data_IF_190416419506
#
_entry.id   IF_190416419506
#
_cell.length_a   1.000
_cell.length_b   1.000
_cell.length_c   1.000
_cell.angle_alpha   90.00
_cell.angle_beta   90.00
_cell.angle_gamma   90.00
#
_symmetry.space_group_name_H-M   'P 1'
#
loop_
_entity.id
_entity.type
_entity.pdbx_description
1 polymer ?
#
# COMPACT_ATOMS: atom_id res chain seq x y z
N UNK A 1 -31.43 15.22 4.54
CA UNK A 1 -31.79 14.34 3.63
C UNK A 1 -30.85 13.39 3.38
N UNK A 2 -31.11 11.81 3.71
CA UNK A 2 -30.10 11.22 3.62
C UNK A 2 -29.88 10.79 2.11
N UNK A 3 -28.45 10.67 1.71
CA UNK A 3 -28.16 10.80 0.03
C UNK A 3 -28.44 9.18 -0.27
N UNK A 4 -29.28 8.74 -0.83
CA UNK A 4 -29.39 7.07 -1.30
C UNK A 4 -28.03 7.06 -2.40
N UNK A 5 -27.07 6.17 -1.46
CA UNK A 5 -26.15 5.90 -2.26
C UNK A 5 -26.48 4.87 -3.30
N UNK A 6 -25.89 5.27 -4.96
CA UNK A 6 -26.52 4.51 -6.12
C UNK A 6 -24.83 3.58 -5.56
N UNK A 7 -25.12 2.45 -5.71
CA UNK A 7 -24.15 1.29 -5.60
C UNK A 7 -23.28 0.62 -6.66
N UNK A 8 -24.53 1.38 -7.91
CA UNK A 8 -23.80 0.71 -9.20
C UNK A 8 -22.61 1.88 -9.95
N UNK A 9 -23.26 2.85 -9.38
CA UNK A 9 -22.26 4.03 -10.07
C UNK A 9 -20.66 3.91 -9.33
N UNK A 10 -21.02 3.68 -7.85
CA UNK A 10 -19.91 3.77 -6.90
C UNK A 10 -19.19 2.20 -7.20
N UNK A 11 -19.76 0.94 -7.69
CA UNK A 11 -18.59 0.20 -8.62
C UNK A 11 -18.04 0.77 -9.37
N UNK A 12 -19.10 0.65 -10.66
CA UNK A 12 -18.27 1.49 -11.94
C UNK A 12 -17.16 2.38 -11.41
N UNK A 13 -17.08 3.76 -10.49
CA UNK A 13 -16.18 4.68 -10.46
C UNK A 13 -15.01 3.82 -9.54
N UNK A 14 -15.22 2.87 -8.61
CA UNK A 14 -14.33 2.20 -7.62
C UNK A 14 -13.35 1.24 -8.86
N UNK A 15 -14.47 0.54 -9.69
CA UNK A 15 -13.61 -0.14 -10.89
C UNK A 15 -12.47 0.52 -11.92
N UNK A 16 -13.26 1.54 -12.37
CA UNK A 16 -11.94 2.83 -13.21
C UNK A 16 -10.57 2.91 -12.45
N UNK A 17 -11.26 3.63 -11.12
CA UNK A 17 -10.04 4.23 -10.48
C UNK A 17 -9.24 2.84 -10.27
N UNK A 18 -9.57 1.76 -9.74
CA UNK A 18 -8.48 0.57 -9.82
C UNK A 18 -8.00 0.41 -11.09
N UNK A 19 -8.72 0.56 -12.34
CA UNK A 19 -7.99 0.27 -13.49
C UNK A 19 -6.65 1.61 -13.76
N UNK A 20 -7.02 2.59 -13.13
CA UNK A 20 -6.11 4.02 -13.50
C UNK A 20 -4.85 3.57 -12.51
N UNK A 21 -5.42 2.82 -11.26
CA UNK A 21 -4.19 2.98 -10.32
C UNK A 21 -3.32 1.62 -10.55
N UNK A 22 -3.73 0.58 -11.12
CA UNK A 22 -3.10 -0.60 -12.08
C UNK A 22 -1.93 -0.05 -12.62
N UNK A 23 -2.36 0.63 -13.61
CA UNK A 23 -1.86 1.03 -14.49
C UNK A 23 -0.53 1.63 -14.37
N UNK A 24 -0.17 2.28 -12.56
CA UNK A 24 1.11 2.77 -12.36
C UNK A 24 1.70 1.82 -11.94
N UNK A 25 3.51 1.31 -12.37
CA UNK A 25 4.24 0.59 -12.21
C UNK A 25 4.76 1.27 -11.12
N UNK A 26 4.24 0.46 -9.56
CA UNK A 26 4.50 0.99 -8.24
C UNK A 26 5.54 -0.54 -7.52
N UNK A 27 6.62 -0.99 -8.14
CA UNK A 27 7.48 -2.25 -7.84
C UNK A 27 7.65 -1.25 -6.34
N UNK A 28 7.74 -2.24 -5.22
CA UNK A 28 8.43 -2.02 -4.03
C UNK A 28 10.02 -1.90 -4.40
N UNK A 29 10.05 -1.04 -3.41
CA UNK A 29 11.61 -0.13 -4.13
C UNK A 29 11.63 0.95 -5.38
N UNK A 30 10.77 0.86 -5.99
CA UNK A 30 10.73 1.73 -7.48
C UNK A 30 9.96 3.17 -6.86
N UNK A 31 9.93 4.24 -8.33
CA UNK A 31 9.22 5.51 -7.71
C UNK A 31 7.47 5.39 -7.82
N UNK A 32 6.92 5.62 -6.64
CA UNK A 32 5.58 5.18 -6.53
C UNK A 32 5.11 6.71 -6.71
N UNK A 33 5.45 8.17 -6.95
CA UNK A 33 4.84 9.37 -7.06
C UNK A 33 3.94 9.65 -7.74
N UNK A 34 3.85 9.21 -9.28
CA UNK A 34 2.83 9.24 -10.08
C UNK A 34 1.17 9.43 -9.54
N UNK A 35 1.41 7.73 -8.74
CA UNK A 35 0.62 7.05 -8.30
C UNK A 35 -0.05 7.98 -7.19
N UNK A 36 0.93 8.41 -6.31
CA UNK A 36 0.73 9.32 -5.16
C UNK A 36 -0.34 10.62 -5.17
N UNK A 37 0.68 11.45 -6.18
CA UNK A 37 0.40 12.47 -7.05
C UNK A 37 -1.55 12.22 -7.72
N UNK A 38 -1.91 10.86 -8.55
CA UNK A 38 -3.25 10.77 -9.06
C UNK A 38 -3.93 10.92 -7.66
N UNK A 39 -3.59 10.24 -6.78
CA UNK A 39 -4.29 10.46 -4.89
C UNK A 39 -4.24 11.76 -4.48
N UNK A 40 -3.51 12.86 -4.71
CA UNK A 40 -3.62 13.78 -3.83
C UNK A 40 -4.31 14.50 -4.67
N UNK A 41 -4.46 14.84 -6.14
CA UNK A 41 -5.17 15.72 -6.80
C UNK A 41 -6.19 15.32 -6.51
N UNK A 42 -6.99 13.68 -6.70
CA UNK A 42 -8.24 13.53 -6.70
C UNK A 42 -8.87 13.82 -5.08
N UNK A 43 -8.02 13.79 -4.22
CA UNK A 43 -8.24 13.99 -2.92
C UNK A 43 -8.40 15.72 -2.78
N UNK A 44 -7.60 16.52 -3.11
CA UNK A 44 -7.76 18.20 -3.12
C UNK A 44 -8.82 18.70 -3.59
N UNK A 45 -9.32 17.84 -4.99
CA UNK A 45 -10.77 18.52 -5.45
C UNK A 45 -12.17 18.35 -5.21
N UNK A 46 -11.92 17.38 -3.89
CA UNK A 46 -12.91 16.77 -2.91
C UNK A 46 -12.79 17.90 -1.37
N UNK A 47 -11.82 18.80 -1.42
CA UNK A 47 -11.19 19.60 -0.51
C UNK A 47 -10.83 19.26 0.73
N UNK A 48 -9.78 18.20 0.64
CA UNK A 48 -8.48 17.35 1.50
C UNK A 48 -8.07 18.30 1.55
N UNK A 49 -7.13 18.36 2.85
CA UNK A 49 -5.67 18.99 3.05
C UNK A 49 -5.21 17.71 3.41
N UNK A 50 -3.65 17.62 2.45
CA UNK A 50 -2.87 16.76 2.78
C UNK A 50 -1.29 17.32 2.91
N UNK A 51 -0.87 16.28 3.18
CA UNK A 51 0.97 16.33 3.02
C UNK A 51 1.48 15.11 2.41
N UNK A 52 2.95 14.87 2.40
CA UNK A 52 3.55 13.80 1.88
C UNK A 52 5.02 13.50 2.95
N UNK A 53 5.33 12.51 2.84
CA UNK A 53 6.85 12.38 3.23
C UNK A 53 7.42 11.41 2.44
N UNK A 54 8.94 11.59 2.46
CA UNK A 54 9.53 10.54 1.26
C UNK A 54 10.99 9.72 2.24
N UNK A 55 11.15 8.74 1.63
CA UNK A 55 12.37 8.61 1.56
C UNK A 55 13.31 9.22 1.80
N UNK A 56 14.97 8.80 1.78
CA UNK A 56 15.98 9.55 1.72
C UNK A 56 16.28 10.16 0.55
N UNK A 57 15.92 9.37 -0.84
CA UNK A 57 16.56 9.69 -2.30
C UNK A 57 15.59 10.37 -2.27
N UNK A 58 14.49 10.89 -1.97
CA UNK A 58 12.66 11.71 -2.39
C UNK A 58 12.30 11.02 -3.53
N UNK A 59 12.30 8.99 -4.09
CA UNK A 59 11.94 8.96 -4.69
C UNK A 59 10.52 7.89 -4.69
N UNK A 60 10.14 7.85 -2.97
CA UNK A 60 9.37 6.97 -2.82
C UNK A 60 8.41 7.41 -2.08
N UNK A 61 7.12 7.96 -1.87
CA UNK A 61 6.41 8.77 -1.52
C UNK A 61 5.13 8.36 -0.25
N UNK A 62 5.00 8.53 0.74
CA UNK A 62 4.00 8.69 1.55
C UNK A 62 2.98 9.96 1.39
N UNK A 63 1.58 9.48 1.39
CA UNK A 63 0.74 10.61 1.54
C UNK A 63 -0.55 10.40 2.57
N UNK A 64 -0.78 11.64 3.31
CA UNK A 64 -1.52 11.60 3.99
C UNK A 64 -2.55 12.59 3.95
N UNK A 65 -3.81 12.45 3.88
CA UNK A 65 -4.82 13.56 3.53
C UNK A 65 -6.28 13.84 4.58
N UNK A 66 -6.43 14.67 4.10
CA UNK A 66 -7.97 14.37 5.51
C UNK A 66 -9.01 15.12 5.25
N UNK A 67 -10.47 14.52 5.14
CA UNK A 67 -11.48 14.82 4.87
C UNK A 67 -11.80 15.39 6.35
N UNK A 68 -11.70 16.95 6.16
CA UNK A 68 -12.32 17.61 7.76
C UNK A 68 -13.73 17.43 8.15
N UNK A 69 -14.05 16.97 9.08
CA UNK A 69 -15.12 16.88 9.81
C UNK A 69 -15.56 18.85 10.45
N UNK A 70 -16.79 19.01 10.05
CA UNK A 70 -17.02 20.56 10.92
C UNK A 70 -17.45 20.33 12.08
N UNK A 71 -17.43 19.35 12.89
CA UNK A 71 -17.24 19.37 14.19
C UNK A 71 -17.33 17.92 14.67
N UNK A 72 -16.85 17.59 15.37
CA UNK A 72 -15.51 15.95 15.45
C UNK A 72 -16.13 15.54 16.94
N UNK A 73 -16.82 16.52 17.72
CA UNK A 73 -17.25 16.11 19.63
C UNK A 73 -16.45 15.10 19.95
N UNK A 74 -15.22 15.49 19.56
CA UNK A 74 -13.83 14.48 20.64
C UNK A 74 -14.24 12.84 20.29
N UNK A 75 -15.20 12.90 19.44
CA UNK A 75 -14.74 11.48 18.51
C UNK A 75 -13.09 10.96 17.84
N UNK A 76 -12.63 10.22 18.22
CA UNK A 76 -11.27 9.32 17.01
C UNK A 76 -12.17 9.62 15.57
N UNK A 77 -10.94 10.00 14.38
CA UNK A 77 -10.91 10.31 13.10
C UNK A 77 -10.97 8.41 12.86
N UNK A 78 -11.23 8.06 11.95
CA UNK A 78 -11.18 6.99 10.60
C UNK A 78 -9.86 7.13 9.84
N UNK A 79 -8.85 6.44 9.77
CA UNK A 79 -7.83 6.24 9.09
C UNK A 79 -7.78 5.09 8.11
N UNK A 80 -7.75 5.12 6.73
CA UNK A 80 -8.29 4.42 5.54
C UNK A 80 -6.50 4.05 5.31
N UNK A 81 -5.70 3.25 5.41
CA UNK A 81 -4.44 2.90 5.34
C UNK A 81 -4.28 2.28 4.37
N UNK A 82 -3.69 1.72 3.56
CA UNK A 82 -3.14 1.06 2.63
C UNK A 82 -1.39 1.37 2.23
N UNK A 83 -0.80 0.15 1.29
CA UNK A 83 0.77 0.55 0.55
C UNK A 83 0.14 0.68 -0.48
N UNK A 84 0.84 1.30 -1.07
CA UNK A 84 0.86 1.33 -2.65
C UNK A 84 1.81 0.75 -3.54
N UNK A 85 2.70 0.37 -3.33
CA UNK A 85 3.56 -0.60 -3.86
C UNK A 85 2.76 -2.08 -4.27
N UNK A 86 3.88 -3.02 -5.14
CA UNK A 86 3.27 -4.22 -5.29
C UNK A 86 4.44 -5.04 -5.34
N UNK A 87 4.36 -6.19 -5.06
CA UNK A 87 5.45 -7.15 -5.17
C UNK A 87 6.00 -7.47 -6.47
N UNK A 88 7.18 -7.77 -7.58
CA UNK A 88 7.96 -8.11 -8.62
C UNK A 88 6.84 -9.04 -9.67
N UNK A 89 6.62 -8.74 -10.79
CA UNK A 89 6.10 -9.49 -11.47
C UNK A 89 6.88 -10.82 -12.24
N UNK A 90 5.60 -12.11 -12.24
CA UNK A 90 6.76 -13.25 -12.73
C UNK A 90 6.26 -13.33 -14.08
N UNK A 91 7.26 -13.96 -14.92
CA UNK A 91 6.51 -14.19 -16.07
C UNK A 91 5.88 -14.77 -16.51
N UNK A 92 5.41 -15.61 -16.03
CA UNK A 92 4.08 -16.64 -15.82
C UNK A 92 2.49 -16.16 -15.87
N UNK A 93 2.77 -14.17 -16.31
CA UNK A 93 1.41 -13.91 -16.22
C UNK A 93 0.87 -13.99 -17.61
N UNK A 94 -0.37 -14.31 -17.84
CA UNK A 94 -1.26 -14.32 -18.82
C UNK A 94 -1.95 -13.05 -19.56
N UNK A 95 -1.62 -11.99 -18.93
CA UNK A 95 -1.69 -10.73 -19.63
C UNK A 95 -1.34 -9.86 -18.92
N UNK A 96 -0.95 -8.50 -19.63
CA UNK A 96 0.14 -7.76 -19.06
C UNK A 96 -0.25 -7.04 -18.09
N UNK A 97 0.47 -7.47 -16.72
CA UNK A 97 0.17 -7.03 -15.32
C UNK A 97 -0.35 -5.62 -14.80
N UNK A 98 0.15 -4.53 -15.50
CA UNK A 98 -0.12 -3.15 -15.39
C UNK A 98 -1.11 -2.78 -16.52
N UNK A 99 -1.74 -3.71 -16.48
CA UNK A 99 -3.27 -3.60 -17.54
C UNK A 99 -4.46 -4.01 -17.14
N UNK A 100 -5.48 -3.09 -16.32
CA UNK A 100 -6.72 -4.38 -15.99
C UNK A 100 -7.51 -5.09 -16.87
N UNK A 101 -7.73 -5.78 -16.63
CA UNK A 101 -8.27 -6.79 -17.52
C UNK A 101 -9.46 -7.78 -17.06
N UNK A 102 -10.95 -7.59 -17.57
CA UNK A 102 -11.74 -8.18 -16.88
C UNK A 102 -12.23 -9.30 -17.77
N UNK A 103 -12.59 -9.91 -16.70
CA UNK A 103 -12.82 -11.76 -17.60
C UNK A 103 -13.67 -12.27 -16.64
N UNK A 104 -15.11 -12.59 -16.89
CA UNK A 104 -16.18 -12.64 -16.26
C UNK A 104 -16.62 -11.74 -15.09
N UNK A 105 -16.33 -12.59 -14.08
CA UNK A 105 -16.35 -11.16 -12.75
C UNK A 105 -15.54 -11.04 -11.76
N UNK A 106 -14.16 -11.12 -12.82
CA UNK A 106 -12.96 -10.79 -11.96
C UNK A 106 -12.14 -9.95 -12.80
N UNK A 107 -11.23 -8.69 -11.92
CA UNK A 107 -10.35 -7.93 -12.53
C UNK A 107 -9.28 -8.29 -12.28
N UNK A 108 -8.29 -8.43 -13.02
CA UNK A 108 -6.94 -8.90 -13.06
C UNK A 108 -5.85 -8.05 -13.41
N UNK A 109 -5.20 -7.71 -12.73
CA UNK A 109 -3.81 -7.01 -13.03
C UNK A 109 -2.99 -6.63 -11.59
N UNK A 110 -1.60 -6.39 -11.60
CA UNK A 110 -0.92 -6.51 -10.03
C UNK A 110 -1.35 -5.40 -9.20
N UNK A 111 -1.84 -5.52 -7.91
CA UNK A 111 -2.01 -4.68 -7.18
C UNK A 111 -3.44 -4.86 -7.03
N UNK A 112 -4.69 -5.78 -7.75
CA UNK A 112 -5.72 -5.53 -7.75
C UNK A 112 -6.45 -5.83 -6.76
N UNK A 113 -5.49 -7.05 -5.84
CA UNK A 113 -6.26 -7.55 -4.62
C UNK A 113 -5.66 -7.06 -3.52
N UNK A 114 -4.02 -7.09 -3.65
CA UNK A 114 -2.87 -6.77 -2.87
C UNK A 114 -2.08 -5.26 -3.21
N UNK A 115 -2.55 -4.13 -2.68
CA UNK A 115 -4.00 -3.91 -2.33
C UNK A 115 -4.84 -2.56 -2.96
N UNK A 116 -4.24 -2.30 -4.14
CA UNK A 116 -4.56 -0.54 -4.97
C UNK A 116 -6.25 -0.78 -5.05
N UNK A 117 -6.89 -2.24 -4.83
CA UNK A 117 -8.39 -2.20 -4.69
C UNK A 117 -9.23 -1.69 -2.96
N UNK A 118 -8.57 -1.55 -2.34
CA UNK A 118 -8.97 -0.89 -1.34
C UNK A 118 -8.91 0.36 -1.41
N UNK A 119 -7.30 0.59 -1.68
CA UNK A 119 -7.34 2.27 -2.18
C UNK A 119 -8.49 2.95 -3.43
N UNK A 120 -8.43 2.39 -4.06
CA UNK A 120 -9.27 2.56 -5.34
C UNK A 120 -10.81 2.44 -4.56
N UNK A 121 -11.51 1.47 -3.93
CA UNK A 121 -12.96 1.60 -3.48
C UNK A 121 -13.17 2.40 -2.29
N UNK A 122 -11.58 3.24 -1.64
CA UNK A 122 -11.46 4.30 -0.46
C UNK A 122 -11.58 5.63 -1.40
N UNK A 123 -11.08 5.95 -1.89
CA UNK A 123 -11.11 6.79 -3.12
C UNK A 123 -12.68 7.14 -3.43
N UNK A 124 -13.26 5.82 -4.43
CA UNK A 124 -14.42 6.16 -4.61
C UNK A 124 -15.93 6.58 -3.34
N UNK A 125 -15.36 6.32 -1.93
CA UNK A 125 -15.92 6.42 -1.57
C UNK A 125 -15.77 8.40 -1.16
N UNK A 126 -14.95 8.51 -1.45
CA UNK A 126 -14.22 10.16 -0.67
C UNK A 126 -15.05 11.13 -1.03
N UNK A 127 -16.23 11.21 -2.40
CA UNK A 127 -17.02 12.12 -2.65
C UNK A 127 -18.59 12.15 -2.05
N UNK A 128 -18.21 10.87 -1.21
CA UNK A 128 -19.63 10.99 -0.46
C UNK A 128 -19.34 11.08 0.76
N UNK A 129 -17.98 11.30 1.41
CA UNK A 129 -17.44 11.86 2.56
C UNK A 129 -17.65 13.01 2.47
N UNK A 130 -17.17 13.66 1.47
CA UNK A 130 -16.71 15.26 1.26
C UNK A 130 -18.38 15.85 1.31
N UNK A 131 -19.40 15.02 0.43
CA UNK A 131 -20.68 15.93 1.00
C UNK A 131 -21.58 15.30 1.97
N UNK A 132 -20.99 14.89 2.80
CA UNK A 132 -21.91 14.51 4.28
C UNK A 132 -21.20 15.33 5.19
N UNK A 133 -22.62 15.26 6.40
CA UNK A 133 -21.87 16.17 8.17
C UNK A 133 -21.55 14.80 8.22
N UNK A 134 -19.71 14.89 8.16
CA UNK A 134 -19.05 14.16 9.06
C UNK A 134 -18.86 14.67 10.50
N UNK A 135 -18.89 13.57 11.54
CA UNK A 135 -18.93 13.98 12.88
C UNK A 135 -17.40 13.69 13.42
N UNK A 136 -16.45 12.92 12.85
CA UNK A 136 -15.47 13.20 12.63
C UNK A 136 -14.29 13.07 11.58
N UNK A 137 -12.77 13.41 11.70
CA UNK A 137 -12.40 13.59 10.55
C UNK A 137 -12.07 12.40 9.55
N UNK A 138 -11.83 12.15 8.75
CA UNK A 138 -11.50 10.99 7.78
C UNK A 138 -10.21 10.92 7.18
N UNK A 139 -9.39 10.05 7.75
CA UNK A 139 -7.43 10.08 6.43
C UNK A 139 -7.93 9.37 6.08
N UNK A 140 -6.67 9.50 4.52
CA UNK A 140 -6.55 8.44 3.92
C UNK A 140 -4.92 8.75 4.14
N UNK A 141 -4.41 7.11 4.57
CA UNK A 141 -2.89 6.86 4.77
C UNK A 141 -2.45 5.95 3.64
N UNK A 142 -1.66 6.47 3.19
CA UNK A 142 -1.34 5.69 1.65
C UNK A 142 0.40 5.86 1.51
N UNK A 143 0.97 4.56 1.66
CA UNK A 143 2.75 4.10 2.45
C UNK A 143 3.02 3.54 1.02
N UNK A 144 4.52 3.61 1.05
CA UNK A 144 5.14 2.74 0.41
C UNK A 144 6.08 1.71 0.63
N UNK A 145 6.43 0.90 0.00
CA UNK A 145 7.43 -0.53 0.53
C UNK A 145 6.65 -1.11 1.62
N UNK A 146 5.50 -1.37 1.90
CA UNK A 146 4.75 -2.02 2.42
C UNK A 146 5.65 -3.56 2.67
N UNK A 147 5.50 -4.11 1.39
CA UNK A 147 5.83 -5.58 0.88
C UNK A 147 7.57 -5.83 1.17
N UNK A 148 8.61 -4.71 1.23
CA UNK A 148 9.47 -5.02 1.61
C UNK A 148 10.16 -4.36 3.43
N UNK A 149 9.21 -4.76 4.18
CA UNK A 149 9.26 -4.95 5.44
C UNK A 149 8.51 -3.17 5.88
N UNK A 150 7.78 -2.59 5.27
CA UNK A 150 6.94 -1.55 5.80
C UNK A 150 7.72 -0.12 5.98
N UNK A 151 8.87 0.16 5.31
CA UNK A 151 9.57 1.08 4.95
C UNK A 151 8.84 2.28 5.22
N UNK A 152 8.10 2.21 4.35
CA UNK A 152 7.13 3.95 4.58
C UNK A 152 6.42 4.39 5.85
N UNK A 153 5.78 3.54 6.51
CA UNK A 153 5.18 3.91 7.47
C UNK A 153 6.16 4.13 8.78
N UNK A 154 6.47 3.71 8.93
CA UNK A 154 7.84 4.64 10.29
C UNK A 154 8.09 5.95 10.03
N UNK A 155 8.88 6.38 8.52
CA UNK A 155 8.34 7.97 8.17
C UNK A 155 7.41 8.54 8.80
N UNK A 156 6.55 8.33 8.10
CA UNK A 156 5.11 8.45 8.39
C UNK A 156 4.59 8.94 9.67
N UNK A 157 4.92 7.81 10.19
CA UNK A 157 4.31 7.93 11.97
C UNK A 157 4.94 8.69 12.63
N UNK A 158 6.60 9.38 12.58
CA UNK A 158 7.25 10.28 13.03
C UNK A 158 6.69 11.58 12.66
N UNK A 159 6.42 11.35 11.38
CA UNK A 159 5.76 12.88 11.00
C UNK A 159 4.35 13.87 11.76
N UNK A 160 3.33 12.10 11.56
CA UNK A 160 2.07 12.42 12.25
C UNK A 160 2.99 13.19 13.95
N UNK A 161 3.09 12.46 14.32
CA UNK A 161 3.62 12.88 15.89
C UNK A 161 4.31 14.13 15.90
N UNK A 162 5.01 14.76 15.18
CA UNK A 162 5.59 15.80 14.94
C UNK A 162 4.43 17.14 14.59
N UNK A 163 3.54 16.43 13.91
CA UNK A 163 2.10 17.23 13.91
C UNK A 163 1.19 17.25 15.05
N UNK A 164 1.22 16.63 16.03
CA UNK A 164 0.04 16.03 16.91
C UNK A 164 -1.27 16.02 16.10
N UNK A 165 -1.25 14.78 15.61
CA UNK A 165 -2.04 14.46 14.49
C UNK A 165 -2.17 13.51 15.72
N UNK A 166 -3.48 13.33 16.01
CA UNK A 166 -4.25 12.56 17.14
C UNK A 166 -4.65 11.01 16.33
N UNK A 167 -4.28 9.30 17.30
CA UNK A 167 -4.31 8.48 17.45
C UNK A 167 -6.26 7.73 16.77
N UNK A 168 -6.23 7.39 15.55
CA UNK A 168 -7.74 7.00 15.23
C UNK A 168 -8.07 5.39 15.36
N UNK A 169 -8.88 4.95 14.91
CA UNK A 169 -9.81 3.53 14.72
C UNK A 169 -8.64 3.66 12.78
N UNK A 170 -8.25 2.89 12.70
CA UNK A 170 -6.87 2.38 11.44
C UNK A 170 -8.03 1.32 11.07
N UNK A 171 -8.22 1.40 9.95
CA UNK A 171 -8.68 0.71 9.11
C UNK A 171 -7.63 0.39 7.96
N UNK A 172 -6.91 -1.05 8.04
CA UNK A 172 -5.62 -1.38 6.93
C UNK A 172 -6.44 -2.28 6.02
N UNK A 173 -6.59 -2.39 4.47
CA UNK A 173 -7.35 -2.82 3.78
C UNK A 173 -6.31 -4.09 3.34
N UNK A 174 -5.90 -4.71 3.26
CA UNK A 174 -5.68 -5.78 3.05
C UNK A 174 -6.39 -6.74 2.76
N UNK A 175 -5.87 -8.12 1.71
CA UNK A 175 -7.02 -8.69 1.59
C UNK A 175 -7.35 -10.52 2.49
N UNK A 176 -8.18 -9.72 3.44
CA UNK A 176 -8.70 -10.98 4.31
C UNK A 176 -9.57 -11.75 3.93
N UNK A 177 -10.04 -11.43 2.83
CA UNK A 177 -11.80 -12.47 2.79
C UNK A 177 -12.45 -11.93 3.06
N UNK A 178 -12.52 -9.99 3.38
CA UNK A 178 -13.53 -9.82 4.09
C UNK A 178 -13.92 -9.88 5.68
N UNK A 179 -13.03 -10.66 6.00
CA UNK A 179 -12.61 -10.57 7.81
C UNK A 179 -12.16 -9.67 8.68
N UNK A 180 -12.68 -9.44 9.46
CA UNK A 180 -12.35 -8.31 10.67
C UNK A 180 -10.71 -8.95 11.23
N UNK A 181 -9.54 -8.99 10.97
CA UNK A 181 -8.34 -9.40 11.69
C UNK A 181 -7.68 -8.06 12.38
N UNK A 182 -7.85 -8.39 13.68
CA UNK A 182 -7.62 -7.35 14.87
C UNK A 182 -5.67 -8.15 15.42
N UNK A 183 -5.02 -8.90 15.18
CA UNK A 183 -3.64 -9.28 15.26
C UNK A 183 -3.29 -10.34 13.98
N UNK A 184 -2.08 -10.09 14.06
CA UNK A 184 -1.54 -10.99 13.16
C UNK A 184 0.04 -11.84 13.79
N UNK A 185 0.97 -12.75 13.33
CA UNK A 185 1.79 -13.30 13.39
C UNK A 185 2.94 -12.17 13.17
N UNK A 186 4.37 -11.92 13.82
CA UNK A 186 5.10 -11.22 13.33
C UNK A 186 5.70 -11.94 12.37
N UNK A 187 6.76 -11.62 11.54
CA UNK A 187 7.68 -12.08 10.28
C UNK A 187 9.55 -11.19 10.48
N UNK A 188 9.89 -12.44 10.61
CA UNK A 188 11.45 -12.44 10.33
C UNK A 188 11.97 -12.71 9.57
N UNK A 189 12.82 -12.05 8.51
CA UNK A 189 13.73 -12.68 7.69
C UNK A 189 15.28 -12.87 8.19
N UNK A 190 15.90 -13.77 7.59
CA UNK A 190 16.99 -13.35 8.01
C UNK A 190 18.45 -14.03 6.33
N UNK A 191 19.35 -13.49 6.07
CA UNK A 191 20.38 -13.63 5.74
C UNK A 191 21.76 -14.42 6.16
N UNK A 192 21.69 -15.00 6.22
CA UNK A 192 23.12 -15.91 6.38
C UNK A 192 23.66 -16.15 5.39
N UNK A 193 25.23 -15.37 5.08
CA UNK A 193 26.64 -15.89 4.44
C UNK A 193 27.10 -16.58 4.90
N UNK A 194 27.68 -17.24 3.54
CA UNK A 194 28.40 -18.60 3.76
C UNK A 194 29.92 -18.30 3.00
N UNK A 195 31.06 -18.02 3.58
CA UNK A 195 32.11 -17.92 3.16
C UNK A 195 33.16 -19.09 2.80
N UNK A 196 33.62 -19.10 1.74
CA UNK A 196 34.53 -20.59 1.35
C UNK A 196 36.15 -20.00 1.00
N UNK A 197 37.13 -20.46 1.07
CA UNK A 197 38.80 -20.44 0.51
C UNK A 197 38.27 -21.37 -0.79
N UNK A 198 38.87 -20.54 -1.84
CA UNK A 198 38.94 -20.93 -2.94
C UNK A 198 40.48 -22.32 -2.80
N UNK A 199 40.39 -22.92 -4.02
CA UNK A 199 41.25 -24.24 -4.36
C UNK A 199 41.17 -24.34 -5.54
N UNK A 200 41.62 -25.17 -5.45
CA UNK A 200 42.04 -26.00 -7.39
C UNK A 200 41.30 -27.03 -7.13
N UNK A 201 40.21 -27.32 -7.89
CA UNK A 201 38.97 -28.81 -8.20
C UNK A 201 40.23 -30.11 -7.78
N UNK A 202 41.13 -30.33 -8.73
CA UNK A 202 41.81 -31.20 -8.31
C UNK A 202 42.36 -31.82 -6.85
N UNK A 203 42.18 -30.23 -5.95
CA UNK A 203 42.65 -30.53 -4.87
C UNK A 203 41.74 -29.36 -3.45
N UNK A 204 40.35 -30.33 -3.59
CA UNK A 204 39.98 -30.17 -2.75
C UNK A 204 39.81 -29.79 -1.22
N UNK A 205 40.63 -30.58 -0.54
CA UNK A 205 42.13 -30.35 0.82
C UNK A 205 42.21 -29.00 0.91
N UNK A 206 42.73 -28.67 0.17
CA UNK A 206 42.98 -26.92 -0.22
C UNK A 206 42.52 -25.87 0.11
N UNK A 207 41.28 -26.37 0.06
CA UNK A 207 39.93 -25.23 0.23
C UNK A 207 39.16 -25.45 0.86
N UNK A 208 37.77 -24.56 1.05
CA UNK A 208 36.67 -24.46 2.24
C UNK A 208 35.73 -24.28 0.98
N UNK A 209 34.84 -25.05 0.97
CA UNK A 209 33.30 -25.27 0.14
C UNK A 209 32.54 -24.62 0.86
N UNK A 210 32.41 -23.21 0.46
CA UNK A 210 31.08 -22.68 1.34
C UNK A 210 29.73 -23.16 1.03
N UNK A 211 29.30 -23.82 -0.45
CA UNK A 211 27.88 -24.50 -0.47
C UNK A 211 28.16 -25.77 0.29
N UNK A 212 29.35 -26.51 0.71
CA UNK A 212 28.73 -27.48 1.75
C UNK A 212 28.53 -26.77 3.30
N UNK A 213 28.81 -26.08 3.42
CA UNK A 213 28.49 -25.41 4.28
C UNK A 213 27.06 -24.85 4.72
N UNK A 214 27.00 -24.47 3.45
CA UNK A 214 25.42 -24.05 3.44
C UNK A 214 24.09 -25.33 3.74
N UNK A 215 24.58 -26.35 2.36
CA UNK A 215 23.81 -27.29 2.80
C UNK A 215 23.59 -27.85 3.83
N UNK A 216 25.12 -27.82 4.36
CA UNK A 216 24.54 -28.55 6.08
C UNK A 216 23.74 -27.95 7.06
N UNK A 217 23.76 -26.27 6.62
CA UNK A 217 23.07 -25.25 7.75
C UNK A 217 21.38 -25.32 7.19
N UNK A 218 20.85 -25.84 5.94
CA UNK A 218 19.46 -25.88 5.40
C UNK A 218 18.97 -27.23 5.89
#
# INVERSE_FOLDING_TARGET
MSTEINLEELYNNSVQILTDLIAFRTISGEDNSALINYCEDYLDQLGATSFKTFDSEKKRVNLFATLKAKKTNGVKPIILSGHTDTVPVSKSWSTDPFTATVKGDKLYGRGSCDMKGFIACTLAFAPIYAKTNLNRDIHFCFTFDEETACLGAPILIEELKKRNIQDGICIIGEPTKMKIIDAHKGCYEYTTHFEGLAGHSSAPHKGVSAVEFATRYA
#
